data_IF_872349144343
#
_entry.id   IF_872349144343
#
_cell.length_a   1.000
_cell.length_b   1.000
_cell.length_c   1.000
_cell.angle_alpha   90.00
_cell.angle_beta   90.00
_cell.angle_gamma   90.00
#
_symmetry.space_group_name_H-M   'P 1'
#
loop_
_entity.id
_entity.type
_entity.pdbx_description
1 polymer ?
#
# COMPACT_ATOMS: atom_id res chain seq x y z
N UNK A 1 -17.34 12.92 -1.37
CA UNK A 1 -16.45 12.81 -0.01
C UNK A 1 -15.50 13.99 -0.47
N UNK A 2 -15.08 15.21 0.19
CA UNK A 2 -13.95 15.37 0.28
C UNK A 2 -12.90 14.68 0.54
N UNK A 3 -12.14 14.75 -0.16
CA UNK A 3 -10.65 14.49 0.01
C UNK A 3 -9.55 14.39 1.10
N UNK A 4 -10.27 15.32 1.88
CA UNK A 4 -9.86 15.18 3.56
C UNK A 4 -10.01 14.28 4.07
N UNK A 5 -11.34 13.72 3.85
CA UNK A 5 -12.42 12.59 4.88
C UNK A 5 -11.24 11.40 4.87
N UNK A 6 -10.48 10.90 3.78
CA UNK A 6 -9.75 10.02 3.46
C UNK A 6 -8.42 9.65 4.25
N UNK A 7 -7.26 10.90 4.07
CA UNK A 7 -6.29 10.95 4.85
C UNK A 7 -6.23 10.97 5.86
N UNK A 8 -7.44 12.06 6.48
CA UNK A 8 -7.50 11.84 8.45
C UNK A 8 -8.07 10.37 8.54
N UNK A 9 -8.90 9.85 8.15
CA UNK A 9 -9.25 8.47 8.80
C UNK A 9 -8.20 7.21 8.54
N UNK A 10 -7.22 7.27 7.35
CA UNK A 10 -6.34 6.79 7.21
C UNK A 10 -4.83 6.93 8.17
N UNK A 11 -4.82 8.57 8.54
CA UNK A 11 -3.79 8.58 9.90
C UNK A 11 -3.92 8.22 10.91
N UNK A 12 -5.63 8.05 11.05
CA UNK A 12 -5.70 7.76 12.75
C UNK A 12 -5.57 5.85 12.85
N UNK A 13 -5.62 5.32 11.52
CA UNK A 13 -5.58 3.66 11.43
C UNK A 13 -4.08 3.73 11.66
N UNK A 14 -3.18 4.31 10.83
CA UNK A 14 -1.65 4.38 10.82
C UNK A 14 -1.23 4.61 12.41
N UNK A 15 -1.66 5.61 13.29
CA UNK A 15 -1.51 5.43 14.44
C UNK A 15 -1.55 4.52 15.54
N UNK A 16 -3.26 4.05 15.00
CA UNK A 16 -3.55 3.08 16.21
C UNK A 16 -2.39 1.67 15.51
N UNK A 17 -2.21 1.26 14.64
CA UNK A 17 -1.59 0.14 14.10
C UNK A 17 0.15 0.69 15.17
N UNK A 18 0.62 1.84 15.20
CA UNK A 18 1.61 2.26 15.76
C UNK A 18 1.91 1.50 17.09
N UNK A 19 0.69 2.51 17.92
CA UNK A 19 0.53 2.04 19.33
C UNK A 19 0.13 0.77 19.22
N UNK A 20 -0.40 -0.01 18.28
CA UNK A 20 -0.58 -1.73 18.41
C UNK A 20 0.77 -2.69 18.47
N UNK A 21 1.75 -2.29 17.53
CA UNK A 21 2.66 -2.51 17.47
C UNK A 21 4.42 -2.39 17.19
N UNK A 22 5.13 -1.46 18.31
CA UNK A 22 5.14 -0.45 18.15
C UNK A 22 6.89 -0.70 17.77
N UNK A 23 6.92 -2.41 17.61
CA UNK A 23 8.11 -3.56 17.11
C UNK A 23 8.01 -3.39 15.94
N UNK A 24 7.11 -3.20 15.05
CA UNK A 24 6.32 -3.52 13.77
C UNK A 24 6.71 -2.01 13.13
N UNK A 25 7.77 -2.35 11.74
CA UNK A 25 8.38 -1.73 10.98
C UNK A 25 7.41 -0.99 9.82
N UNK A 26 7.08 0.66 10.43
CA UNK A 26 6.09 1.16 9.55
C UNK A 26 6.41 1.57 8.21
N UNK A 27 4.77 1.15 7.26
CA UNK A 27 5.35 1.56 5.94
C UNK A 27 5.72 2.26 5.33
N UNK A 28 7.39 2.64 4.35
CA UNK A 28 7.74 3.69 3.93
C UNK A 28 7.06 4.21 2.68
N UNK A 29 6.63 3.56 2.32
CA UNK A 29 5.51 4.16 1.02
C UNK A 29 4.38 3.70 1.05
N UNK A 30 3.00 4.94 0.64
CA UNK A 30 1.94 4.77 0.87
C UNK A 30 1.33 5.48 -0.33
N UNK A 31 0.71 5.26 -1.54
CA UNK A 31 -0.40 5.88 -2.17
C UNK A 31 -1.56 5.88 -2.11
N UNK A 32 -2.50 6.49 -2.68
CA UNK A 32 -4.15 6.66 -2.96
C UNK A 32 -4.38 6.61 -3.82
N UNK A 33 -5.35 5.25 -3.80
CA UNK A 33 -5.63 5.13 -5.61
C UNK A 33 -6.46 6.01 -6.26
N UNK A 34 -6.52 7.01 -7.69
CA UNK A 34 -6.89 7.92 -7.85
C UNK A 34 -9.12 8.40 -7.94
N UNK A 35 -9.01 7.06 -7.88
CA UNK A 35 -10.57 6.66 -7.78
C UNK A 35 -11.31 6.55 -6.35
N UNK A 36 -10.65 6.66 -5.66
CA UNK A 36 -10.48 6.23 -4.52
C UNK A 36 -10.76 5.21 -3.65
N UNK A 37 -10.83 3.94 -4.43
CA UNK A 37 -10.97 2.39 -4.33
C UNK A 37 -9.84 1.49 -3.54
N UNK A 38 -8.94 2.26 -3.07
CA UNK A 38 -7.91 1.74 -2.35
C UNK A 38 -6.44 2.58 -1.41
N UNK A 39 -5.83 2.13 -0.65
CA UNK A 39 -4.27 2.35 -0.10
C UNK A 39 -3.80 1.61 -0.43
N UNK A 40 -2.70 1.98 -0.88
CA UNK A 40 -1.36 0.77 -0.64
C UNK A 40 -0.21 1.38 -0.27
N UNK A 41 0.52 0.32 0.34
CA UNK A 41 1.58 0.59 1.28
C UNK A 41 3.07 -0.26 1.19
N UNK A 42 3.89 -0.04 1.40
CA UNK A 42 4.79 -1.32 1.14
C UNK A 42 5.97 -0.30 2.33
N UNK A 43 6.60 -1.53 2.70
CA UNK A 43 7.89 -1.69 3.63
C UNK A 43 8.90 -2.33 4.14
N UNK A 44 10.38 -1.58 3.44
CA UNK A 44 11.37 -2.04 3.11
C UNK A 44 12.11 -3.68 3.67
N UNK A 45 11.57 -3.69 4.95
CA UNK A 45 11.46 -4.70 5.50
C UNK A 45 10.92 -6.11 5.86
N UNK A 46 9.75 -6.03 4.78
CA UNK A 46 8.91 -6.61 4.32
C UNK A 46 9.32 -7.25 2.83
N UNK A 47 8.32 -8.53 3.02
CA UNK A 47 8.17 -8.69 1.62
C UNK A 47 7.06 -9.15 0.86
N UNK A 48 5.57 -8.39 1.48
CA UNK A 48 4.29 -8.24 0.86
C UNK A 48 4.53 -6.71 0.81
N UNK A 49 2.86 -5.73 0.00
CA UNK A 49 2.40 -4.82 0.13
C UNK A 49 1.32 -4.91 1.12
N UNK A 50 0.63 -3.90 1.39
CA UNK A 50 -0.59 -3.98 2.02
C UNK A 50 -1.38 -3.22 1.46
N UNK A 51 -3.08 -3.68 0.72
CA UNK A 51 -3.71 -2.70 0.14
C UNK A 51 -5.09 -2.65 0.97
N UNK A 52 -5.50 -1.61 1.45
CA UNK A 52 -6.21 -1.04 2.16
C UNK A 52 -7.63 -0.67 1.65
N UNK A 53 -9.14 -0.53 2.21
CA UNK A 53 -10.28 -0.31 1.87
C UNK A 53 -10.20 0.92 2.70
N UNK A 54 -10.67 2.46 2.37
CA UNK A 54 -10.41 3.38 2.52
C UNK A 54 -11.45 3.87 3.69
N UNK A 55 -12.75 3.05 3.43
CA UNK A 55 -13.78 2.75 4.10
C UNK A 55 -13.77 2.36 5.46
N UNK A 56 -13.72 0.87 5.64
CA UNK A 56 -13.74 -0.35 6.33
C UNK A 56 -12.31 -0.15 7.24
N UNK A 57 -11.24 0.29 6.42
CA UNK A 57 -9.85 -0.25 6.80
C UNK A 57 -9.45 -1.76 7.08
N UNK A 58 -10.61 -2.45 6.26
CA UNK A 58 -9.20 -4.15 5.64
C UNK A 58 -8.55 -3.93 5.32
N UNK A 59 -7.68 -4.46 5.21
CA UNK A 59 -6.46 -5.25 5.06
C UNK A 59 -6.09 -6.50 3.77
N UNK A 60 -5.68 -6.71 3.03
CA UNK A 60 -5.03 -7.42 2.18
C UNK A 60 -3.95 -7.21 2.13
N UNK A 61 -2.77 -8.46 1.87
CA UNK A 61 -1.63 -8.84 1.26
C UNK A 61 -1.05 -9.39 0.21
N UNK A 62 -0.42 -8.30 -0.73
CA UNK A 62 0.07 -9.33 -1.78
C UNK A 62 1.90 -9.95 -1.61
N UNK A 63 2.12 -10.86 -1.42
CA UNK A 63 3.67 -11.13 -1.50
C UNK A 63 4.47 -11.03 -2.67
N UNK A 64 5.39 -9.75 -2.90
CA UNK A 64 5.91 -8.96 -3.97
C UNK A 64 7.14 -9.52 -4.58
N UNK A 65 8.00 -10.07 -2.99
CA UNK A 65 9.42 -10.02 -3.00
C UNK A 65 10.01 -8.89 -2.19
N UNK A 66 11.28 -9.00 -1.86
CA UNK A 66 11.87 -8.40 -0.58
C UNK A 66 12.39 -7.06 -0.74
N UNK A 67 11.55 -6.27 0.31
CA UNK A 67 11.82 -4.75 0.46
C UNK A 67 10.86 -3.90 -0.72
N UNK A 68 10.31 -3.91 -0.24
CA UNK A 68 9.20 -2.96 -0.97
C UNK A 68 9.16 -1.70 -0.08
N UNK A 69 9.56 -0.75 -1.15
CA UNK A 69 10.04 0.56 -0.72
C UNK A 69 9.12 1.58 -1.27
N UNK A 70 8.98 1.91 -2.59
CA UNK A 70 8.45 2.79 -3.21
C UNK A 70 6.70 2.14 -3.82
N UNK A 71 5.97 2.94 -3.42
CA UNK A 71 4.67 2.71 -4.29
C UNK A 71 4.03 3.10 -4.70
N UNK A 72 3.36 3.05 -5.87
CA UNK A 72 2.57 4.13 -6.84
C UNK A 72 1.31 3.19 -7.37
N UNK A 73 0.42 4.24 -7.06
CA UNK A 73 -1.16 3.65 -8.28
C UNK A 73 -0.57 4.43 -9.48
N UNK A 74 -1.16 3.80 -10.76
CA UNK A 74 -1.42 4.58 -11.86
C UNK A 74 -2.70 5.60 -11.78
N UNK A 75 -2.35 6.60 -13.08
CA UNK A 75 -3.35 7.56 -13.01
C UNK A 75 -5.25 6.54 -12.99
N UNK A 76 -5.10 6.02 -14.13
CA UNK A 76 -6.18 5.20 -14.02
C UNK A 76 -6.77 4.19 -13.29
N UNK A 77 -6.19 3.98 -11.92
CA UNK A 77 -6.59 2.89 -11.00
C UNK A 77 -6.04 1.54 -11.16
N UNK A 78 -5.74 1.57 -12.61
CA UNK A 78 -5.47 0.23 -12.90
C UNK A 78 -4.35 -0.44 -12.81
N UNK A 79 -2.90 -0.27 -12.24
CA UNK A 79 -1.70 -0.69 -11.79
C UNK A 79 -1.21 -0.27 -10.51
N UNK A 80 -0.80 -1.03 -9.61
CA UNK A 80 0.31 -0.28 -8.74
C UNK A 80 1.46 -0.92 -9.45
N UNK A 81 2.64 -0.08 -9.10
CA UNK A 81 4.29 -0.02 -9.12
C UNK A 81 4.31 0.18 -7.83
N UNK A 82 5.18 -1.13 -7.22
CA UNK A 82 6.13 -1.32 -6.51
C UNK A 82 8.05 -1.24 -6.45
N UNK A 83 8.84 -0.73 -5.97
CA UNK A 83 9.93 -1.12 -6.17
C UNK A 83 10.61 -1.55 -5.09
N UNK A 84 11.36 -2.79 -5.32
CA UNK A 84 11.71 -3.94 -4.44
C UNK A 84 13.37 -3.45 -4.09
N UNK A 85 13.98 -2.70 -3.57
CA UNK A 85 14.88 -2.10 -3.12
C UNK A 85 15.94 -3.86 -2.79
N UNK A 86 15.88 -4.58 -2.04
CA UNK A 86 16.62 -5.38 -1.74
C UNK A 86 16.69 -6.73 -3.12
N UNK A 87 15.97 -6.91 -4.11
CA UNK A 87 15.47 -7.29 -4.99
C UNK A 87 15.96 -6.74 -6.06
N UNK A 88 16.27 -5.53 -6.00
CA UNK A 88 16.60 -4.49 -7.06
C UNK A 88 15.51 -4.57 -8.64
N UNK A 89 14.62 -4.70 -8.24
CA UNK A 89 13.22 -5.11 -9.49
C UNK A 89 12.41 -4.14 -9.26
N UNK A 90 11.17 -3.69 -10.05
CA UNK A 90 10.33 -3.02 -10.08
C UNK A 90 9.38 -4.47 -10.16
N UNK A 91 8.08 -4.36 -9.75
CA UNK A 91 6.77 -5.54 -9.99
C UNK A 91 5.62 -4.44 -10.16
N UNK A 92 4.94 -4.87 -10.91
CA UNK A 92 3.71 -4.58 -11.37
C UNK A 92 2.20 -5.29 -10.95
N UNK A 93 1.55 -4.91 -10.34
CA UNK A 93 0.25 -5.54 -9.89
C UNK A 93 -0.71 -4.70 -10.96
N UNK A 94 -2.13 -5.69 -11.21
CA UNK A 94 -3.49 -5.31 -11.50
C UNK A 94 -3.96 -5.00 -10.34
N UNK A 95 -4.75 -4.11 -10.36
CA UNK A 95 -5.41 -3.24 -9.20
C UNK A 95 -6.75 -3.62 -9.18
N UNK A 96 -7.11 -4.19 -10.45
CA UNK A 96 -8.56 -4.64 -10.74
C UNK A 96 -8.74 -6.03 -9.73
N UNK A 97 -7.69 -6.81 -9.73
CA UNK A 97 -7.59 -8.29 -9.35
C UNK A 97 -6.63 -8.65 -8.28
N UNK A 98 -6.02 -8.07 -8.43
CA UNK A 98 -4.86 -7.66 -6.96
C UNK A 98 -3.73 -8.95 -7.62
N UNK A 99 -3.10 -9.28 -8.39
CA UNK A 99 -2.11 -9.69 -9.19
C UNK A 99 -1.38 -9.54 -10.01
N UNK A 100 -0.05 -9.82 -9.35
CA UNK A 100 1.25 -9.44 -10.12
C UNK A 100 1.41 -10.21 -11.33
N UNK A 101 1.81 -9.08 -12.70
CA UNK A 101 1.67 -9.06 -13.92
C UNK A 101 2.72 -9.26 -14.16
N UNK A 102 4.06 -8.52 -13.70
CA UNK A 102 5.14 -8.72 -14.09
C UNK A 102 6.39 -8.42 -12.68
#
# INVERSE_FOLDING_TARGET
MSESSVIVNYLKWLRKCIESDPGRQWPWGIDLAPDDSFVATAAISDNKISIIDPVNLTTQHIVVGQGPHGIRTSKDSQWIYVTLTKDNQVVVINAQIMTIEK
#
